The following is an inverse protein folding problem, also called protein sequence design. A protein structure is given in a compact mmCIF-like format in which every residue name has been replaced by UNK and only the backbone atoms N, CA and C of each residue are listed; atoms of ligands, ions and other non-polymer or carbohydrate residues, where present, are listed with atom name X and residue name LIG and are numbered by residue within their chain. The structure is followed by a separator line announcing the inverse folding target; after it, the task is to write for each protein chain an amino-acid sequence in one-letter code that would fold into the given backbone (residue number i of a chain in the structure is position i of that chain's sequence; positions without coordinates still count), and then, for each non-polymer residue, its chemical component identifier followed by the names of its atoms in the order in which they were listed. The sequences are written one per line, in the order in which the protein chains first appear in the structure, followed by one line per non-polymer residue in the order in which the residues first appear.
data_IF_786592219260
#
_entry.id   IF_786592219260
#
_cell.length_a   1.000
_cell.length_b   1.000
_cell.length_c   1.000
_cell.angle_alpha   90.00
_cell.angle_beta   90.00
_cell.angle_gamma   90.00
#
_symmetry.space_group_name_H-M   'P 1'
#
loop_
_entity.id
_entity.type
_entity.pdbx_description
1 polymer ?
#
# COMPACT_ATOMS: atom_id res chain seq x y z
N UNK A 1 8.47 -4.59 9.95
CA UNK A 1 7.58 -5.32 9.28
C UNK A 1 7.08 -6.81 10.17
N UNK A 2 5.77 -7.27 9.58
CA UNK A 2 5.55 -8.25 9.74
C UNK A 2 5.03 -9.28 8.96
N UNK A 3 5.59 -10.29 8.87
CA UNK A 3 5.65 -11.38 8.12
C UNK A 3 4.69 -12.67 9.48
N UNK A 4 3.65 -13.45 8.50
CA UNK A 4 2.95 -14.30 9.15
C UNK A 4 3.57 -15.83 8.83
N UNK A 5 3.25 -16.77 9.65
CA UNK A 5 3.26 -18.11 10.10
C UNK A 5 3.30 -18.68 8.40
N UNK A 6 2.67 -17.89 7.47
CA UNK A 6 2.67 -18.41 5.96
C UNK A 6 3.48 -17.40 5.17
N UNK A 7 4.48 -16.98 5.95
CA UNK A 7 5.41 -16.18 5.21
C UNK A 7 4.78 -15.13 3.61
N UNK A 8 3.89 -14.71 4.46
CA UNK A 8 3.29 -13.65 3.62
C UNK A 8 3.47 -12.53 4.36
N UNK A 9 3.90 -11.47 3.60
CA UNK A 9 4.56 -9.91 4.00
C UNK A 9 3.31 -8.95 3.78
N UNK A 10 2.46 -8.29 4.33
CA UNK A 10 1.60 -7.68 4.21
C UNK A 10 1.87 -6.38 4.05
N UNK A 11 3.40 -5.75 3.28
CA UNK A 11 3.89 -4.94 2.84
C UNK A 11 3.67 -5.45 1.20
N UNK A 12 4.03 -6.64 1.28
CA UNK A 12 3.52 -7.04 -0.19
C UNK A 12 2.47 -7.05 -1.08
N UNK A 13 1.55 -7.82 0.21
CA UNK A 13 0.33 -7.52 0.07
C UNK A 13 -0.45 -6.26 -0.39
N UNK A 14 -0.21 -5.32 0.50
CA UNK A 14 -0.51 -3.71 0.07
C UNK A 14 0.10 -3.35 -1.45
N UNK A 15 1.82 -3.23 -1.45
CA UNK A 15 1.94 -3.27 -2.91
C UNK A 15 1.31 -4.24 -4.27
N UNK A 16 0.90 -5.03 -3.63
CA UNK A 16 0.22 -5.94 -4.63
C UNK A 16 -1.28 -5.28 -4.73
N UNK A 17 -1.99 -4.60 -3.83
CA UNK A 17 -2.89 -3.79 -4.12
C UNK A 17 -2.74 -2.56 -4.54
N UNK A 18 -1.79 -2.31 -4.50
CA UNK A 18 -2.00 -0.99 -5.19
C UNK A 18 -1.47 -0.73 -6.72
N UNK A 19 -1.15 -1.61 -6.86
CA UNK A 19 -0.84 -1.90 -8.19
C UNK A 19 -1.77 -2.55 -8.79
N UNK A 20 -3.01 -3.19 -8.61
CA UNK A 20 -3.90 -3.62 -9.41
C UNK A 20 -4.97 -2.51 -9.20
N UNK A 21 -4.89 -1.59 -8.59
CA UNK A 21 -5.88 -0.32 -8.14
C UNK A 21 -5.13 0.66 -9.12
N UNK A 22 -3.82 0.84 -9.57
CA UNK A 22 -3.21 1.75 -10.67
C UNK A 22 -4.27 1.32 -11.72
N UNK A 23 -3.94 -0.39 -12.41
CA UNK A 23 -4.36 -0.69 -13.43
C UNK A 23 -6.53 -0.38 -13.68
N UNK A 24 -6.41 0.16 -12.54
CA UNK A 24 -8.22 0.33 -12.99
C UNK A 24 -9.16 -0.30 -12.12
N UNK A 25 -8.44 -1.01 -11.06
CA UNK A 25 -9.23 -1.92 -9.82
C UNK A 25 -9.80 -1.29 -9.32
N UNK A 26 -10.90 -1.30 -9.13
CA UNK A 26 -11.69 -0.67 -7.21
C UNK A 26 -11.03 -1.27 -6.51
N UNK A 27 -10.70 -0.09 -5.41
CA UNK A 27 -9.94 -0.65 -4.20
C UNK A 27 -10.43 -1.48 -2.85
N UNK A 28 -12.02 -1.10 -3.04
CA UNK A 28 -12.91 -1.81 -2.41
C UNK A 28 -12.95 -3.73 -2.40
N UNK A 29 -12.84 -3.65 -3.99
CA UNK A 29 -12.81 -4.85 -4.47
C UNK A 29 -11.84 -5.97 -4.58
N UNK A 30 -10.14 -4.85 -5.05
CA UNK A 30 -8.79 -5.75 -4.57
C UNK A 30 -9.01 -6.01 -3.42
N UNK A 31 -8.99 -5.00 -2.29
CA UNK A 31 -9.00 -5.52 -0.71
C UNK A 31 -9.88 -6.72 -0.13
N UNK A 32 -10.64 -6.83 -1.06
CA UNK A 32 -11.79 -7.70 0.03
C UNK A 32 -11.45 -9.17 -0.97
N UNK A 33 -11.09 -9.28 -2.10
CA UNK A 33 -10.72 -10.26 -3.24
C UNK A 33 -9.02 -11.02 -2.06
N UNK A 34 -8.19 -9.79 -1.45
CA UNK A 34 -7.18 -10.19 -1.06
C UNK A 34 -7.18 -11.12 0.61
N UNK A 35 -8.12 -9.81 1.09
CA UNK A 35 -8.76 -10.25 2.77
C UNK A 35 -8.80 -12.15 2.64
N UNK A 36 -10.24 -12.41 1.55
CA UNK A 36 -10.72 -13.51 1.24
C UNK A 36 -9.48 -14.24 1.05
N UNK A 37 -8.22 -14.81 0.38
CA UNK A 37 -7.73 -15.42 -0.27
C UNK A 37 -6.70 -15.46 0.72
N UNK A 38 -6.28 -14.95 1.83
CA UNK A 38 -5.33 -14.70 2.97
C UNK A 38 -6.26 -14.61 4.09
N UNK A 39 -7.34 -15.57 4.34
CA UNK A 39 -7.69 -15.56 5.46
C UNK A 39 -6.84 -15.91 7.09
N UNK A 40 -5.78 -16.52 6.65
CA UNK A 40 -5.01 -16.61 7.94
C UNK A 40 -4.33 -15.99 8.51
N UNK A 41 -4.12 -14.52 7.42
CA UNK A 41 -4.01 -13.17 8.76
C UNK A 41 -4.25 -13.28 9.45
N UNK A 42 -3.11 -13.04 10.52
CA UNK A 42 -3.87 -12.42 11.94
C UNK A 42 -4.60 -11.19 11.64
N UNK A 43 -5.81 -11.03 12.93
CA UNK A 43 -6.41 -9.59 13.04
C UNK A 43 -6.27 -8.94 12.65
N UNK A 44 -4.78 -8.60 13.53
CA UNK A 44 -3.98 -7.18 13.20
C UNK A 44 -3.67 -6.95 12.20
N UNK A 45 -2.73 -8.06 11.30
CA UNK A 45 -2.31 -8.12 10.30
C UNK A 45 -3.52 -7.54 8.98
N UNK A 46 -4.87 -8.07 9.37
CA UNK A 46 -5.71 -8.02 8.31
C UNK A 46 -5.89 -6.53 8.40
N UNK A 47 -6.03 -5.47 9.24
CA UNK A 47 -6.13 -4.67 10.35
C UNK A 47 -5.34 -3.49 9.23
N UNK A 48 -4.00 -4.08 9.83
CA UNK A 48 -2.93 -2.85 8.99
C UNK A 48 -2.45 -3.42 7.58
N UNK A 49 -2.98 -4.00 7.11
CA UNK A 49 -2.90 -3.68 5.74
C UNK A 49 -4.25 -3.39 4.96
N UNK A 50 -5.39 -3.29 5.62
CA UNK A 50 -6.73 -2.82 5.21
C UNK A 50 -6.25 -0.99 5.28
N UNK A 51 -5.80 -0.54 6.44
CA UNK A 51 -5.53 0.73 6.79
C UNK A 51 -4.28 1.34 5.58
N UNK A 52 -2.92 0.22 5.77
CA UNK A 52 -2.31 0.69 4.45
C UNK A 52 -2.44 0.95 3.34
N UNK A 53 -3.79 -0.12 3.05
CA UNK A 53 -3.66 0.19 1.13
C UNK A 53 -4.74 1.27 1.04
N UNK A 54 -5.79 1.04 2.06
CA UNK A 54 -6.90 2.58 1.88
C UNK A 54 -6.52 4.05 2.10
N UNK A 55 -5.44 3.80 3.03
CA UNK A 55 -4.71 5.01 3.37
C UNK A 55 -4.03 5.43 1.96
N UNK A 56 -3.05 4.43 1.87
CA UNK A 56 -2.20 5.00 0.73
C UNK A 56 -3.28 5.59 -0.37
N UNK A 57 -4.32 4.73 -0.86
CA UNK A 57 -5.09 5.38 -2.22
C UNK A 57 -5.64 6.49 -1.86
N UNK A 58 -6.51 6.79 -0.72
CA UNK A 58 -6.77 8.08 -0.60
C UNK A 58 -6.34 9.19 -0.40
N UNK A 59 -4.88 9.06 -0.13
CA UNK A 59 -4.48 10.58 0.13
C UNK A 59 -3.04 10.22 -0.90
N UNK A 60 -3.29 9.52 -1.73
CA UNK A 60 -2.21 9.58 -3.37
C UNK A 60 -1.71 10.58 -3.65
N UNK A 61 -2.49 11.80 -3.50
CA UNK A 61 -2.36 13.03 -4.21
C UNK A 61 -1.54 13.80 -3.54
N UNK A 62 -1.31 13.90 -1.92
CA UNK A 62 -0.97 14.06 -0.80
C UNK A 62 0.44 13.79 -1.05
N UNK A 63 0.35 12.17 -0.68
CA UNK A 63 1.73 11.41 -1.13
C UNK A 63 2.75 11.78 -1.90
N UNK A 64 2.20 11.73 -3.11
CA UNK A 64 3.50 12.35 -4.34
C UNK A 64 3.69 13.63 -4.26
N UNK A 65 2.47 14.53 -3.74
CA UNK A 65 3.26 15.90 -3.60
C UNK A 65 4.36 15.97 -2.24
N UNK A 66 4.25 15.35 -1.09
CA UNK A 66 5.76 15.12 -0.94
C UNK A 66 6.59 14.53 -1.47
N UNK A 67 6.56 13.71 -1.90
CA UNK A 67 7.46 12.65 -3.01
C UNK A 67 8.53 13.81 -3.53
N UNK A 68 7.62 14.41 -4.33
CA UNK A 68 7.98 15.01 -5.43
C UNK A 68 8.95 16.10 -4.75
N UNK A 69 8.88 16.48 -3.61
CA UNK A 69 9.35 17.63 -2.76
C UNK A 69 11.22 16.63 -2.73
N UNK A 70 11.11 16.03 -2.68
CA UNK A 70 12.41 14.92 -2.20
C UNK A 70 12.97 14.37 -3.13
N UNK A 71 12.22 13.89 -4.51
CA UNK A 71 12.65 13.29 -5.32
C UNK A 71 12.96 14.07 -6.32
N UNK A 72 14.09 13.89 -7.32
CA UNK A 72 14.89 14.30 -8.73
C UNK A 72 14.33 14.14 -9.61
N UNK A 73 13.15 12.70 -9.09
CA UNK A 73 12.27 12.16 -10.49
C UNK A 73 10.78 12.13 -10.07
N UNK A 74 9.61 12.36 -10.79
CA UNK A 74 8.65 12.86 -10.39
C UNK A 74 7.49 11.39 -10.15
N UNK A 75 7.04 11.57 -9.37
CA UNK A 75 6.46 10.07 -9.18
C UNK A 75 5.46 9.84 -10.59
N UNK A 76 4.82 10.43 -11.12
CA UNK A 76 4.43 10.18 -12.61
C UNK A 76 5.38 9.37 -13.83
N UNK A 77 6.78 9.85 -13.46
CA UNK A 77 7.91 9.28 -14.10
C UNK A 77 8.41 8.07 -13.86
N UNK A 78 7.83 8.08 -12.69
CA UNK A 78 8.33 6.40 -11.84
C UNK A 78 7.94 5.20 -12.27
N UNK A 79 8.49 4.34 -11.81
CA UNK A 79 7.87 2.89 -12.51
C UNK A 79 6.78 2.53 -11.79
N UNK A 80 5.63 2.08 -11.65
CA UNK A 80 4.57 1.64 -10.91
C UNK A 80 5.01 1.29 -9.22
N UNK A 81 5.83 0.00 -9.85
CA UNK A 81 6.42 -0.08 -8.66
C UNK A 81 7.39 0.67 -7.31
N UNK A 82 8.10 1.38 -7.97
CA UNK A 82 8.79 2.33 -7.42
C UNK A 82 8.05 3.06 -7.09
N UNK A 83 6.89 4.05 -7.75
CA UNK A 83 6.19 4.97 -6.66
C UNK A 83 5.25 4.12 -5.70
N UNK A 84 4.55 3.26 -5.90
CA UNK A 84 3.60 2.41 -5.27
C UNK A 84 4.51 2.58 -3.63
N UNK A 85 6.25 1.64 -3.93
CA UNK A 85 6.36 1.43 -2.28
C UNK A 85 6.92 3.19 -1.40
N UNK A 86 7.21 3.86 -2.48
CA UNK A 86 7.56 5.13 -1.76
C UNK A 86 6.18 5.45 -1.14
N UNK A 87 4.80 5.48 -2.12
CA UNK A 87 3.86 5.92 -1.47
C UNK A 87 3.15 5.12 -0.09
N UNK A 88 3.66 4.05 -0.13
CA UNK A 88 3.37 3.49 1.49
C UNK A 88 4.15 3.65 1.76
N UNK A 89 5.83 4.01 2.38
CA UNK A 89 6.28 4.02 2.91
C UNK A 89 6.36 5.39 3.89
N UNK A 90 5.91 6.56 2.60
CA UNK A 90 5.56 8.16 3.42
C UNK A 90 4.02 8.05 4.11
N UNK A 91 3.03 7.40 3.87
CA UNK A 91 1.93 6.64 4.72
C UNK A 91 2.06 6.46 5.87
N UNK A 92 3.03 5.56 5.84
CA UNK A 92 3.66 4.72 6.95
C UNK A 92 4.05 5.90 7.99
N UNK A 93 5.06 6.74 7.60
CA UNK A 93 5.81 7.30 8.60
C UNK A 93 4.80 8.59 8.95
N UNK A 94 3.89 9.33 7.78
CA UNK A 94 3.39 10.14 8.66
C UNK A 94 2.10 9.95 9.13
N UNK A 95 1.39 8.85 8.61
CA UNK A 95 0.16 8.40 9.19
C UNK A 95 -0.14 7.18 10.58
N UNK A 96 0.82 6.00 10.21
CA UNK A 96 1.52 4.99 11.01
C UNK A 96 2.16 4.95 11.71
N UNK A 97 3.23 5.54 11.66
CA UNK A 97 4.15 5.42 12.57
C UNK A 97 3.96 6.21 14.14
N UNK A 98 3.94 5.57 15.45
CA UNK A 98 3.71 6.07 16.55
C UNK A 98 5.25 6.15 17.24
#
# INVERSE_FOLDING_TARGET
MTTNNQGVDTRELALMILLEIERGEKSHIVLRQVLEKYQYLSKQDRAFLTRLAEGTTERRIELDYIINQFSKVKTEKMKPVIRNILRCAVYQIKYMDQ
#
